data_IF_906695880937
#
_entry.id   IF_906695880937
#
_cell.length_a   1.000
_cell.length_b   1.000
_cell.length_c   1.000
_cell.angle_alpha   90.00
_cell.angle_beta   90.00
_cell.angle_gamma   90.00
#
_symmetry.space_group_name_H-M   'P 1'
#
loop_
_entity.id
_entity.type
_entity.pdbx_description
1 polymer ?
#
# COMPACT_ATOMS: atom_id res chain seq x y z
N UNK A 1 5.74 19.93 -13.34
CA UNK A 1 4.67 18.69 -14.12
C UNK A 1 4.22 17.89 -12.79
N UNK A 2 2.96 17.97 -13.11
CA UNK A 2 1.70 17.26 -11.76
C UNK A 2 2.11 15.79 -11.89
N UNK A 3 2.04 15.34 -10.90
CA UNK A 3 2.23 14.28 -10.34
C UNK A 3 0.92 13.45 -10.92
N UNK A 4 0.85 12.19 -11.62
CA UNK A 4 -0.32 11.94 -12.13
C UNK A 4 -0.95 11.05 -10.83
N UNK A 5 -2.41 11.52 -10.63
CA UNK A 5 -2.66 10.72 -9.28
C UNK A 5 -2.89 9.32 -9.72
N UNK A 6 -2.15 8.41 -9.50
CA UNK A 6 -2.51 6.79 -9.55
C UNK A 6 -3.22 6.36 -8.64
N UNK A 7 -4.74 5.75 -9.27
CA UNK A 7 -5.61 5.12 -8.10
C UNK A 7 -5.18 3.74 -8.17
N UNK A 8 -5.23 3.23 -7.05
CA UNK A 8 -4.74 1.86 -7.05
C UNK A 8 -6.32 0.94 -6.58
N UNK A 9 -6.47 -0.10 -6.81
CA UNK A 9 -7.39 -0.53 -6.72
C UNK A 9 -7.21 -1.78 -5.74
N UNK A 10 -8.00 -2.51 -4.97
CA UNK A 10 -8.04 -4.23 -4.69
C UNK A 10 -7.25 -4.90 -5.65
N UNK A 11 -5.60 -5.41 -4.78
CA UNK A 11 -5.56 -6.81 -5.48
C UNK A 11 -4.51 -6.34 -6.58
N UNK A 12 -4.19 -4.98 -6.89
CA UNK A 12 -3.18 -3.95 -6.78
C UNK A 12 -1.75 -4.63 -6.72
N UNK A 13 -0.79 -5.54 -7.72
CA UNK A 13 0.64 -5.15 -6.70
C UNK A 13 1.26 -3.94 -7.32
N UNK A 14 2.07 -4.03 -6.13
CA UNK A 14 2.72 -2.47 -5.94
C UNK A 14 4.15 -2.29 -5.50
N UNK A 15 5.25 -1.44 -5.56
CA UNK A 15 6.23 -1.58 -4.56
C UNK A 15 6.16 -0.12 -4.06
N UNK A 16 5.91 -0.83 -2.50
CA UNK A 16 5.76 0.06 -1.25
C UNK A 16 7.11 0.85 -1.13
N UNK A 17 7.01 2.44 -0.78
CA UNK A 17 8.49 2.71 -0.06
C UNK A 17 8.05 3.04 1.09
N UNK A 18 8.88 2.66 1.75
CA UNK A 18 9.41 3.06 3.24
C UNK A 18 10.28 3.74 3.50
N UNK A 19 10.62 4.65 4.31
CA UNK A 19 11.85 5.02 4.41
C UNK A 19 12.71 4.14 5.67
N UNK A 20 13.89 4.12 5.22
CA UNK A 20 15.25 3.41 5.25
C UNK A 20 14.82 2.11 4.64
N UNK A 21 13.77 1.58 3.95
CA UNK A 21 14.00 0.33 3.28
C UNK A 21 14.24 0.75 1.49
N UNK A 22 14.68 -0.74 0.97
CA UNK A 22 14.12 -0.26 -0.55
C UNK A 22 12.87 -0.50 -1.07
N UNK A 23 12.28 -0.17 -1.91
CA UNK A 23 11.08 -0.52 -3.17
C UNK A 23 10.96 -2.12 -2.80
N UNK A 24 9.85 -1.89 -1.57
CA UNK A 24 9.39 -3.66 -1.57
C UNK A 24 7.95 -3.93 -1.93
N UNK A 25 7.89 -5.25 -2.45
CA UNK A 25 6.99 -5.87 -3.59
C UNK A 25 5.81 -6.03 -2.14
N UNK A 26 4.55 -5.25 -2.59
CA UNK A 26 3.31 -5.01 -1.99
C UNK A 26 1.96 -5.62 -2.84
N UNK A 27 0.49 -5.70 -2.22
CA UNK A 27 -0.65 -5.87 -2.41
C UNK A 27 -1.60 -4.65 -1.78
N UNK A 28 -2.53 -4.18 -2.86
CA UNK A 28 -3.54 -3.54 -2.03
C UNK A 28 -4.50 -4.30 -1.60
N UNK A 29 -4.70 -4.14 -0.11
CA UNK A 29 -5.98 -4.60 0.33
C UNK A 29 -7.22 -4.11 0.29
N UNK A 30 -8.42 -4.78 0.19
CA UNK A 30 -9.76 -4.08 0.24
C UNK A 30 -9.76 -3.18 1.26
N UNK A 31 -9.40 -3.96 2.75
CA UNK A 31 -9.90 -3.64 4.29
C UNK A 31 -8.51 -3.26 5.32
N UNK A 32 -8.60 -2.35 5.99
CA UNK A 32 -7.44 -2.09 7.02
C UNK A 32 -7.29 -3.40 7.74
N UNK A 33 -6.14 -3.87 8.44
CA UNK A 33 -6.21 -5.18 9.76
C UNK A 33 -7.15 -4.54 10.74
N UNK A 34 -7.68 -5.35 11.22
CA UNK A 34 -8.74 -5.27 12.44
C UNK A 34 -7.78 -4.28 13.56
N UNK A 35 -8.29 -3.39 13.92
CA UNK A 35 -8.04 -2.20 14.62
C UNK A 35 -7.57 -0.99 13.82
N UNK A 36 -6.57 -0.95 12.58
CA UNK A 36 -6.21 0.43 12.21
C UNK A 36 -7.26 0.85 11.18
N UNK A 37 -7.67 2.28 11.74
CA UNK A 37 -7.71 3.08 10.27
C UNK A 37 -7.16 3.39 9.46
N UNK A 38 -7.63 3.53 8.10
CA UNK A 38 -6.40 3.65 6.69
C UNK A 38 -7.15 5.21 6.62
N UNK A 39 -6.64 6.53 6.35
CA UNK A 39 -6.87 7.44 6.28
C UNK A 39 -7.20 7.54 5.04
N UNK A 40 -8.12 8.63 4.29
CA UNK A 40 -9.08 8.16 3.32
C UNK A 40 -8.11 8.49 1.70
N UNK A 41 -6.95 9.38 2.10
CA UNK A 41 -6.28 9.07 0.65
C UNK A 41 -4.73 8.08 0.78
N UNK A 42 -5.15 6.88 1.99
CA UNK A 42 -4.04 5.97 2.05
C UNK A 42 -4.78 4.70 1.04
N UNK A 43 -4.07 3.27 1.00
CA UNK A 43 -4.39 2.50 0.69
C UNK A 43 -4.05 1.15 1.57
N UNK A 44 -4.86 0.41 2.49
CA UNK A 44 -3.97 -0.56 3.49
C UNK A 44 -3.22 -1.82 2.23
N UNK A 45 -1.98 -2.02 2.32
CA UNK A 45 -1.32 -2.90 1.64
C UNK A 45 -0.61 -3.93 2.73
N UNK A 46 -0.14 -4.99 1.99
CA UNK A 46 0.37 -6.51 2.75
C UNK A 46 1.53 -6.05 1.90
N UNK A 47 2.71 -6.47 2.83
CA UNK A 47 4.27 -6.74 2.23
C UNK A 47 4.64 -8.23 2.04
N UNK A 48 4.79 -8.25 0.74
CA UNK A 48 5.17 -10.00 0.40
C UNK A 48 6.58 -10.30 1.05
N UNK A 49 6.44 -11.40 2.04
CA UNK A 49 7.54 -11.50 2.76
C UNK A 49 7.77 -11.78 4.49
N UNK A 50 6.89 -10.18 4.87
CA UNK A 50 6.88 -9.98 6.39
C UNK A 50 5.36 -10.10 6.63
N UNK A 51 4.66 -10.22 5.68
CA UNK A 51 2.70 -10.40 6.28
C UNK A 51 2.44 -8.97 6.72
N UNK A 52 3.22 -7.98 6.92
CA UNK A 52 3.30 -6.64 8.00
C UNK A 52 1.65 -5.86 7.20
#
# INVERSE_FOLDING_TARGET
MGSKKTSYKSGDLVFAKVRGYPPWPARVEPEAPPGKKVPKNKYPILFFGTYE
#
